data_IF_144996258273
#
_entry.id   IF_144996258273
#
_cell.length_a   1.000
_cell.length_b   1.000
_cell.length_c   1.000
_cell.angle_alpha   90.00
_cell.angle_beta   90.00
_cell.angle_gamma   90.00
#
_symmetry.space_group_name_H-M   'P 1'
#
loop_
_entity.id
_entity.type
_entity.pdbx_description
1 polymer ?
#
# COMPACT_ATOMS: atom_id res chain seq x y z
N UNK A 1 -4.87 -58.49 30.09
CA UNK A 1 -5.24 -56.95 29.09
C UNK A 1 -4.51 -56.52 28.41
N UNK A 2 -4.97 -56.52 26.75
CA UNK A 2 -3.80 -55.71 26.02
C UNK A 2 -3.95 -54.07 26.33
N UNK A 3 -2.88 -53.62 26.17
CA UNK A 3 -2.85 -52.00 26.23
C UNK A 3 -3.12 -51.51 24.87
N UNK A 4 -3.83 -51.36 24.59
CA UNK A 4 -3.71 -50.54 22.69
C UNK A 4 -3.08 -48.92 23.15
N UNK A 5 -2.01 -49.02 22.46
CA UNK A 5 -0.74 -47.50 22.33
C UNK A 5 -1.41 -46.66 21.39
N UNK A 6 -2.32 -46.02 21.58
CA UNK A 6 -2.35 -44.93 20.87
C UNK A 6 -1.20 -43.92 20.49
N UNK A 7 -0.47 -43.83 19.84
CA UNK A 7 0.27 -43.00 18.97
C UNK A 7 -0.18 -42.06 18.02
N UNK A 8 -0.67 -40.74 18.63
CA UNK A 8 -0.62 -39.24 18.38
C UNK A 8 0.07 -38.45 17.82
N UNK A 9 0.43 -38.65 15.80
CA UNK A 9 1.10 -38.13 15.34
C UNK A 9 0.90 -36.83 15.11
N UNK A 10 1.12 -35.66 15.94
CA UNK A 10 1.00 -34.42 15.24
C UNK A 10 1.42 -33.68 14.22
N UNK A 11 0.93 -33.62 13.33
CA UNK A 11 1.38 -33.02 12.31
C UNK A 11 1.55 -31.40 12.07
N UNK A 12 2.39 -31.17 12.47
CA UNK A 12 2.90 -29.70 12.02
C UNK A 12 3.22 -29.36 11.06
N UNK A 13 2.48 -28.41 10.62
CA UNK A 13 2.41 -28.04 8.81
C UNK A 13 3.15 -26.68 9.55
N UNK A 14 4.38 -26.91 9.48
CA UNK A 14 4.66 -24.84 9.47
C UNK A 14 4.76 -24.50 7.87
N UNK A 15 4.03 -23.76 7.74
CA UNK A 15 3.87 -23.18 6.25
C UNK A 15 4.93 -22.02 6.15
N UNK A 16 6.22 -22.51 5.99
CA UNK A 16 7.42 -21.09 5.31
C UNK A 16 6.55 -20.59 4.28
N UNK A 17 6.17 -19.29 4.81
CA UNK A 17 5.95 -18.98 3.51
C UNK A 17 6.88 -18.06 2.79
N UNK A 18 7.86 -18.53 1.99
CA UNK A 18 8.56 -17.78 1.31
C UNK A 18 7.57 -16.84 0.57
N UNK A 19 8.32 -15.43 0.62
CA UNK A 19 8.06 -14.97 -0.54
C UNK A 19 8.61 -15.01 -1.62
N UNK A 20 7.52 -15.17 -2.16
CA UNK A 20 7.77 -15.70 -3.89
C UNK A 20 8.76 -14.85 -4.62
N UNK A 21 8.79 -13.50 -4.15
CA UNK A 21 9.60 -12.53 -5.29
C UNK A 21 11.04 -12.62 -5.00
N UNK A 22 11.83 -13.55 -3.76
CA UNK A 22 12.88 -13.73 -4.24
C UNK A 22 13.93 -13.61 -5.39
N UNK A 23 14.27 -12.89 -5.75
CA UNK A 23 15.25 -12.59 -6.52
C UNK A 23 15.18 -11.94 -7.74
N UNK A 24 13.68 -11.08 -8.27
CA UNK A 24 13.18 -10.35 -9.08
C UNK A 24 13.15 -8.75 -8.69
N UNK A 25 14.05 -7.76 -9.45
CA UNK A 25 14.57 -6.36 -9.37
C UNK A 25 13.08 -6.07 -9.61
N UNK A 26 11.71 -6.02 -9.18
CA UNK A 26 10.93 -5.51 -9.80
C UNK A 26 10.25 -4.00 -9.12
N UNK A 27 9.54 -3.07 -9.59
CA UNK A 27 9.38 -1.77 -9.62
C UNK A 27 7.26 -2.04 -9.27
N UNK A 28 6.87 -1.92 -8.15
CA UNK A 28 5.29 -2.30 -8.54
C UNK A 28 5.04 -0.78 -8.59
N UNK A 29 3.90 -0.99 -9.66
CA UNK A 29 3.44 0.67 -10.33
C UNK A 29 1.75 0.38 -9.62
N UNK A 30 0.79 1.63 -10.13
CA UNK A 30 -0.55 1.52 -10.46
C UNK A 30 -0.63 2.96 -11.71
N UNK A 31 -1.75 2.39 -12.31
CA UNK A 31 -1.69 3.53 -13.40
C UNK A 31 -3.60 3.43 -13.50
N UNK A 32 -4.30 4.37 -13.71
CA UNK A 32 -6.05 4.16 -14.27
C UNK A 32 -5.50 4.40 -15.90
N UNK A 33 -6.13 3.52 -17.17
CA UNK A 33 -6.22 3.54 -17.94
C UNK A 33 -7.09 4.91 -18.37
N UNK A 34 -6.45 5.48 -19.59
CA UNK A 34 -7.14 7.02 -19.83
C UNK A 34 -9.01 6.90 -20.17
N UNK A 35 -9.11 5.37 -21.05
CA UNK A 35 -10.68 5.64 -21.43
C UNK A 35 -11.63 5.01 -19.52
N UNK A 36 -11.27 4.69 -19.05
CA UNK A 36 -12.34 4.07 -17.83
C UNK A 36 -11.90 4.56 -16.30
N UNK A 37 -12.42 5.47 -16.18
CA UNK A 37 -12.75 6.08 -15.07
C UNK A 37 -12.16 5.69 -13.27
N UNK A 38 -13.38 4.63 -13.65
CA UNK A 38 -13.64 3.65 -12.68
C UNK A 38 -12.78 2.00 -12.21
N UNK A 39 -11.61 2.31 -12.75
CA UNK A 39 -10.72 1.07 -12.62
C UNK A 39 -9.33 1.54 -12.52
N UNK A 40 -8.31 0.88 -11.24
CA UNK A 40 -6.89 1.11 -11.35
C UNK A 40 -6.28 0.01 -11.62
N UNK A 41 -5.35 -0.15 -12.10
CA UNK A 41 -4.65 -1.22 -12.61
C UNK A 41 -3.38 -1.74 -11.34
N UNK A 42 -3.42 -2.75 -11.29
CA UNK A 42 -1.56 -2.77 -9.97
C UNK A 42 -1.23 -4.11 -10.56
N UNK A 43 0.42 -3.82 -10.82
CA UNK A 43 1.56 -4.71 -11.28
C UNK A 43 2.20 -4.41 -10.88
N UNK A 44 3.90 -4.67 -11.70
CA UNK A 44 4.77 -4.82 -11.46
C UNK A 44 5.66 -4.58 -12.77
N UNK A 45 6.55 -3.70 -13.10
CA UNK A 45 7.82 -3.73 -14.08
C UNK A 45 8.94 -4.66 -13.64
N UNK A 46 9.12 -6.04 -14.39
CA UNK A 46 10.33 -6.83 -14.03
C UNK A 46 11.18 -5.62 -14.75
N UNK A 47 12.16 -5.54 -14.24
CA UNK A 47 13.51 -4.36 -14.63
C UNK A 47 14.69 -5.15 -15.04
N UNK A 48 14.62 -6.71 -15.07
CA UNK A 48 15.10 -7.66 -15.76
C UNK A 48 15.05 -7.96 -17.19
N UNK A 49 13.53 -8.20 -17.31
CA UNK A 49 12.83 -8.67 -18.40
C UNK A 49 12.36 -7.30 -19.27
N UNK A 50 12.52 -5.75 -18.65
CA UNK A 50 12.00 -4.68 -19.07
C UNK A 50 10.46 -5.18 -19.57
N UNK A 51 9.47 -5.82 -18.77
CA UNK A 51 7.95 -6.32 -19.15
C UNK A 51 7.31 -5.67 -18.11
N UNK A 52 5.82 -5.15 -18.14
CA UNK A 52 5.11 -5.26 -17.20
C UNK A 52 4.04 -6.32 -17.02
N UNK A 53 3.62 -6.75 -15.64
CA UNK A 53 2.56 -7.16 -15.44
C UNK A 53 1.82 -7.35 -14.74
N UNK A 54 0.62 -6.78 -15.02
CA UNK A 54 -0.94 -6.62 -14.40
C UNK A 54 -1.37 -7.79 -13.60
N UNK A 55 -1.42 -7.73 -12.34
CA UNK A 55 -1.89 -8.86 -11.31
C UNK A 55 -2.94 -8.53 -11.40
N UNK A 56 -3.63 -7.49 -11.21
CA UNK A 56 -5.46 -7.10 -10.53
C UNK A 56 -6.26 -6.00 -11.53
N UNK A 57 -7.09 -5.60 -11.79
CA UNK A 57 -8.12 -4.43 -11.63
C UNK A 57 -8.67 -3.82 -11.09
N UNK A 58 -8.79 -3.24 -10.10
CA UNK A 58 -9.23 -2.30 -8.86
C UNK A 58 -10.49 -1.54 -9.01
N UNK A 59 -11.22 -1.13 -8.64
CA UNK A 59 -12.23 -0.66 -8.46
C UNK A 59 -11.90 1.11 -7.96
N UNK A 60 -12.33 2.22 -8.44
CA UNK A 60 -11.43 3.19 -7.82
C UNK A 60 -12.66 3.67 -6.33
N UNK A 61 -13.44 3.07 -5.84
CA UNK A 61 -14.52 3.61 -4.94
C UNK A 61 -13.60 2.64 -3.75
N UNK A 62 -13.28 1.43 -4.42
CA UNK A 62 -12.16 0.55 -3.05
C UNK A 62 -10.83 0.93 -2.90
N UNK A 63 -10.26 1.73 -4.11
CA UNK A 63 -9.21 2.11 -3.95
C UNK A 63 -8.54 3.46 -3.97
N UNK A 64 -9.49 4.07 -4.32
CA UNK A 64 -9.62 5.75 -4.59
C UNK A 64 -8.98 5.92 -6.60
N UNK A 65 -9.06 6.97 -6.55
CA UNK A 65 -9.06 7.76 -7.86
C UNK A 65 -7.67 8.24 -8.12
N UNK A 66 -6.94 7.76 -8.51
CA UNK A 66 -5.86 8.44 -8.90
C UNK A 66 -5.73 9.92 -9.72
N UNK A 67 -6.92 9.98 -10.60
CA UNK A 67 -7.14 11.16 -11.09
C UNK A 67 -8.03 12.15 -10.56
N UNK A 68 -8.04 12.12 -9.59
CA UNK A 68 -8.58 13.11 -8.33
C UNK A 68 -7.55 13.80 -7.97
N UNK A 69 -6.49 13.05 -7.88
CA UNK A 69 -5.19 13.98 -7.07
C UNK A 69 -4.77 15.22 -7.88
N UNK A 70 -4.56 16.16 -7.08
CA UNK A 70 -3.93 17.57 -7.44
C UNK A 70 -2.70 16.56 -7.87
N UNK A 71 -1.90 15.51 -7.51
CA UNK A 71 -0.68 15.49 -7.34
C UNK A 71 -0.87 13.78 -8.73
N UNK A 72 -0.11 14.61 -9.71
CA UNK A 72 -0.57 13.28 -10.82
C UNK A 72 0.36 11.49 -10.20
N UNK A 73 1.01 11.91 -8.69
CA UNK A 73 1.99 10.65 -8.48
C UNK A 73 1.08 9.94 -7.82
N UNK A 74 0.51 8.81 -7.63
CA UNK A 74 0.17 7.93 -6.27
C UNK A 74 1.06 7.53 -5.75
N UNK A 75 1.36 8.25 -4.00
CA UNK A 75 1.55 7.01 -3.22
C UNK A 75 1.43 5.79 -2.87
N UNK A 76 3.18 4.73 -3.46
CA UNK A 76 2.96 3.45 -3.31
C UNK A 76 3.91 3.09 -2.58
N UNK A 77 4.14 2.59 -1.43
CA UNK A 77 5.32 1.55 -1.41
C UNK A 77 4.80 0.41 -0.40
N UNK A 78 5.98 -0.95 -0.40
CA UNK A 78 6.35 -2.26 -0.05
C UNK A 78 7.01 -2.27 0.93
N UNK A 79 5.94 -3.76 1.82
CA UNK A 79 6.43 -4.20 2.73
C UNK A 79 6.79 -5.76 2.20
N UNK A 80 7.84 -5.76 1.82
CA UNK A 80 8.77 -7.21 1.62
C UNK A 80 8.83 -8.27 2.29
N UNK A 81 8.31 -8.28 3.65
CA UNK A 81 8.59 -9.36 5.09
C UNK A 81 7.10 -9.84 4.80
N UNK A 82 5.94 -8.97 4.67
CA UNK A 82 4.73 -9.40 3.99
C UNK A 82 4.09 -9.39 2.98
N UNK A 83 4.99 -9.11 1.95
CA UNK A 83 4.39 -9.37 0.34
C UNK A 83 3.04 -8.18 0.27
N UNK A 84 3.38 -7.46 0.78
CA UNK A 84 2.19 -5.91 1.00
C UNK A 84 2.66 -5.02 -0.20
N UNK A 85 1.69 -4.22 -0.80
CA UNK A 85 1.72 -3.39 -1.38
C UNK A 85 0.76 -2.41 -0.62
N UNK A 86 1.15 -0.72 -0.23
CA UNK A 86 0.28 0.14 0.54
C UNK A 86 0.30 1.47 -0.67
N UNK A 87 -1.27 1.30 -0.97
CA UNK A 87 -1.81 2.51 -1.27
C UNK A 87 -2.79 3.71 -1.13
N UNK A 88 -2.11 4.80 -1.35
CA UNK A 88 -3.17 5.78 -1.09
C UNK A 88 -3.67 6.64 -2.37
N UNK A 89 -4.50 6.82 -2.70
CA UNK A 89 -5.37 7.65 -3.60
C UNK A 89 -6.56 8.60 -3.32
N UNK A 90 -6.91 9.87 -3.27
CA UNK A 90 -8.53 10.06 -3.06
C UNK A 90 -9.57 9.29 -3.15
N UNK A 91 -10.37 10.04 -2.34
CA UNK A 91 -11.92 9.18 -3.55
C UNK A 91 -13.09 10.79 -3.62
N UNK A 92 -14.13 10.47 -4.24
CA UNK A 92 -14.89 11.35 -4.81
C UNK A 92 -15.15 12.61 -3.37
N UNK A 93 -14.80 12.30 -2.22
CA UNK A 93 -15.31 13.35 -0.96
C UNK A 93 -13.61 13.91 -0.56
N UNK A 94 -12.82 13.86 -1.85
CA UNK A 94 -11.51 14.32 -0.97
C UNK A 94 -10.64 13.32 0.17
N UNK A 95 -11.02 12.36 0.99
CA UNK A 95 -10.48 11.65 1.72
C UNK A 95 -9.47 10.81 0.87
N UNK A 96 -8.31 10.78 1.47
CA UNK A 96 -7.45 9.41 1.12
C UNK A 96 -8.04 8.16 1.82
N UNK A 97 -8.15 7.10 0.71
CA UNK A 97 -8.06 6.07 0.82
C UNK A 97 -6.52 5.55 0.67
N UNK A 98 -6.62 4.78 1.97
CA UNK A 98 -5.27 3.66 1.94
C UNK A 98 -5.46 2.31 2.08
N UNK A 99 -4.80 2.12 0.75
CA UNK A 99 -5.34 0.71 0.17
C UNK A 99 -4.54 -0.46 0.67
N UNK A 100 -4.39 -1.70 0.98
CA UNK A 100 -3.43 -2.91 1.39
C UNK A 100 -3.66 -4.11 0.69
N UNK A 101 -2.98 -4.17 -0.52
CA UNK A 101 -2.70 -5.26 -1.59
C UNK A 101 -1.81 -6.40 -1.36
N UNK A 102 -2.27 -7.46 -1.34
CA UNK A 102 -0.90 -8.43 -2.11
C UNK A 102 -0.13 -8.49 -2.53
N UNK A 103 1.17 -8.21 -2.63
CA UNK A 103 2.23 -7.71 -3.72
C UNK A 103 2.00 -8.65 -5.09
N UNK A 104 2.38 -9.87 -4.73
CA UNK A 104 2.39 -11.04 -5.91
C UNK A 104 1.59 -11.01 -6.24
N UNK A 105 -0.04 -11.30 -5.69
CA UNK A 105 -1.15 -11.70 -6.71
C UNK A 105 -2.41 -10.08 -6.91
N UNK A 106 -1.87 -9.39 -6.38
CA UNK A 106 -2.71 -8.05 -6.68
C UNK A 106 -4.22 -8.05 -5.68
N UNK A 107 -4.60 -9.20 -5.12
CA UNK A 107 -5.44 -8.91 -3.93
C UNK A 107 -5.57 -7.75 -3.44
N UNK A 108 -6.81 -7.21 -3.59
CA UNK A 108 -6.94 -6.12 -2.08
C UNK A 108 -7.09 -7.02 -0.72
N UNK A 109 -6.77 -6.61 0.09
CA UNK A 109 -6.64 -7.11 1.07
C UNK A 109 -7.49 -6.10 2.47
N UNK A 110 -7.07 -5.19 2.07
CA UNK A 110 -7.69 -4.21 3.17
C UNK A 110 -7.78 -2.84 2.24
N UNK A 111 -9.09 -2.03 2.76
CA UNK A 111 -9.23 -0.19 2.70
C UNK A 111 -9.54 0.18 3.76
N UNK A 112 -8.97 1.61 3.73
CA UNK A 112 -9.20 2.31 4.82
C UNK A 112 -9.41 3.40 4.19
N UNK A 113 -10.72 4.36 4.60
CA UNK A 113 -11.70 5.44 3.87
C UNK A 113 -11.59 6.67 4.74
N UNK A 114 -10.93 6.67 5.70
CA UNK A 114 -11.04 7.61 6.64
C UNK A 114 -9.73 8.57 7.44
N UNK A 115 -8.72 8.51 6.28
CA UNK A 115 -7.47 9.09 6.62
C UNK A 115 -7.49 10.73 6.24
N UNK A 116 -8.00 11.48 6.93
CA UNK A 116 -8.24 13.54 6.62
C UNK A 116 -6.80 13.66 6.07
N UNK A 117 -7.08 14.26 5.39
CA UNK A 117 -6.14 15.27 4.27
C UNK A 117 -5.08 14.07 3.17
N UNK A 118 -4.69 14.65 1.86
CA UNK A 118 -4.08 14.35 1.24
C UNK A 118 -2.89 13.62 1.48
N UNK A 119 -2.76 12.33 1.32
CA UNK A 119 -1.63 11.73 1.45
C UNK A 119 -0.29 12.05 -0.05
N UNK A 120 0.57 12.31 0.44
CA UNK A 120 1.44 12.75 -0.93
C UNK A 120 2.46 11.90 -1.44
N UNK A 121 3.07 11.65 -0.60
CA UNK A 121 4.04 10.38 -0.26
C UNK A 121 3.65 9.11 0.63
N UNK A 122 3.96 7.71 0.65
CA UNK A 122 3.94 6.62 1.44
C UNK A 122 5.53 6.19 1.65
N UNK A 123 6.09 5.64 2.69
CA UNK A 123 7.33 5.07 2.82
C UNK A 123 7.35 3.85 4.12
N UNK A 124 7.32 2.94 3.74
CA UNK A 124 7.64 1.56 4.51
C UNK A 124 9.29 1.74 4.82
N UNK A 125 8.83 1.30 6.45
CA UNK A 125 10.54 1.25 7.00
C UNK A 125 10.24 -0.66 7.36
N UNK A 126 11.01 -0.64 6.79
CA UNK A 126 11.38 -2.30 6.66
C UNK A 126 11.95 -3.26 7.94
N UNK A 127 12.73 -2.70 8.60
CA UNK A 127 13.20 -2.33 10.22
C UNK A 127 12.57 -2.47 11.34
N UNK A 128 11.89 -1.47 11.29
CA UNK A 128 10.71 -1.08 12.27
C UNK A 128 9.29 -1.73 11.89
N UNK A 129 8.86 -1.86 10.83
CA UNK A 129 7.34 -2.40 10.20
C UNK A 129 6.38 -1.07 10.14
N UNK A 130 7.06 -0.45 9.90
CA UNK A 130 6.03 1.13 10.10
C UNK A 130 5.75 1.40 9.08
N UNK A 131 4.78 2.40 8.80
CA UNK A 131 4.12 3.00 7.89
C UNK A 131 4.09 4.31 7.79
N UNK A 132 4.79 5.20 7.16
CA UNK A 132 4.87 6.93 7.09
C UNK A 132 4.74 7.43 6.29
N UNK A 133 3.63 8.60 5.97
CA UNK A 133 3.71 9.55 5.32
C UNK A 133 4.08 10.91 5.45
N UNK A 134 4.03 11.34 3.92
CA UNK A 134 3.98 13.30 3.99
C UNK A 134 2.21 13.18 3.95
N UNK A 135 1.98 14.24 4.31
CA UNK A 135 0.64 14.97 4.37
C UNK A 135 0.30 15.85 4.15
N UNK A 136 -1.22 16.47 3.67
CA UNK A 136 -1.21 17.74 3.05
C UNK A 136 -1.60 18.51 4.38
N UNK A 137 -1.79 19.64 5.05
CA UNK A 137 -2.65 20.00 6.18
C UNK A 137 -3.68 20.83 5.75
N UNK A 138 -4.70 21.65 6.77
CA UNK A 138 -5.66 22.94 6.33
C UNK A 138 -4.50 24.54 6.04
N UNK A 139 -3.64 24.14 6.52
CA UNK A 139 -2.22 25.68 6.29
C UNK A 139 -1.64 25.31 4.91
N UNK A 140 -1.67 26.75 4.22
CA UNK A 140 -0.90 26.69 2.84
C UNK A 140 0.32 26.63 3.21
N UNK A 141 1.35 25.79 2.27
CA UNK A 141 2.90 25.39 2.32
C UNK A 141 3.32 24.95 3.63
N UNK A 142 2.04 23.90 4.34
CA UNK A 142 2.28 23.19 5.29
C UNK A 142 1.62 22.01 5.55
N UNK A 143 2.82 20.81 5.42
CA UNK A 143 2.69 19.57 5.32
C UNK A 143 3.07 18.75 6.90
N UNK A 144 2.60 17.49 6.87
CA UNK A 144 3.18 16.97 8.00
C UNK A 144 3.31 15.71 8.01
N UNK A 145 4.72 15.29 8.58
CA UNK A 145 4.95 13.71 8.21
C UNK A 145 4.57 13.27 9.13
N UNK A 146 4.02 11.75 9.33
CA UNK A 146 3.19 11.20 10.38
C UNK A 146 3.21 9.75 10.28
N UNK A 147 3.25 9.47 11.52
CA UNK A 147 3.27 7.08 11.29
C UNK A 147 1.35 7.35 11.37
N UNK A 148 1.54 6.15 10.51
CA UNK A 148 0.40 5.65 10.19
C UNK A 148 0.06 4.21 11.10
N UNK A 149 -0.92 3.81 11.54
CA UNK A 149 -1.38 2.46 11.98
C UNK A 149 -2.31 1.72 11.23
N UNK A 150 -1.36 0.50 10.74
CA UNK A 150 -1.30 0.01 9.46
C UNK A 150 -2.81 -1.07 9.90
N UNK A 151 -3.52 -1.08 11.18
CA UNK A 151 -4.32 -2.21 11.63
C UNK A 151 -5.77 -1.26 11.80
N UNK A 152 -5.59 0.12 11.90
CA UNK A 152 -6.84 1.40 11.72
C UNK A 152 -6.97 1.78 10.94
N UNK A 153 -5.86 2.29 9.97
CA UNK A 153 -5.96 2.81 8.97
C UNK A 153 -5.98 4.69 8.96
N UNK A 154 -5.46 5.15 10.64
CA UNK A 154 -5.36 6.67 11.23
C UNK A 154 -4.56 6.65 10.81
N UNK A 155 -4.12 8.29 11.71
CA UNK A 155 -3.09 8.61 11.80
C UNK A 155 -2.68 8.31 13.06
N UNK A 156 -1.60 7.63 13.68
CA UNK A 156 -0.74 7.18 14.83
C UNK A 156 -0.53 8.21 15.27
N UNK A 157 0.57 9.00 14.92
CA UNK A 157 0.97 10.28 15.39
C UNK A 157 1.44 11.10 14.20
N UNK A 158 1.62 12.66 14.95
CA UNK A 158 2.64 13.33 14.18
C UNK A 158 3.83 13.51 14.40
N UNK A 159 4.56 13.41 13.60
CA UNK A 159 6.13 13.57 13.79
C UNK A 159 7.08 14.45 13.89
N UNK A 160 6.35 15.71 12.62
CA UNK A 160 6.68 16.58 12.24
C UNK A 160 5.97 17.69 11.34
N UNK A 161 6.20 18.80 11.20
CA UNK A 161 6.46 19.64 10.11
C UNK A 161 6.89 20.00 9.05
N UNK A 162 6.83 20.72 8.05
CA UNK A 162 7.61 20.72 7.13
C UNK A 162 6.68 22.28 6.64
N UNK A 163 7.27 23.43 6.92
CA UNK A 163 6.70 24.61 6.23
C UNK A 163 7.61 25.35 5.39
N UNK A 164 6.98 26.30 3.99
CA UNK A 164 7.18 27.21 3.35
C UNK A 164 8.00 26.39 2.32
N UNK A 165 7.27 24.74 1.66
CA UNK A 165 7.65 23.57 1.13
C UNK A 165 5.94 23.68 0.29
N UNK A 166 5.82 23.64 -1.12
CA UNK A 166 4.57 23.13 -1.69
C UNK A 166 5.12 21.93 -2.54
N UNK A 167 3.74 20.74 -2.36
CA UNK A 167 4.54 19.52 -2.77
C UNK A 167 4.59 19.47 -3.97
N UNK A 168 4.73 20.83 -4.74
CA UNK A 168 4.54 20.75 -6.46
C UNK A 168 5.92 21.10 -6.75
N UNK A 169 6.64 21.21 -5.95
CA UNK A 169 8.16 21.93 -5.82
C UNK A 169 8.85 20.42 -6.07
N UNK A 170 8.41 19.32 -6.71
CA UNK A 170 9.40 18.19 -6.38
C UNK A 170 8.81 17.54 -8.42
#
# INVERSE_FOLDING_TARGET
MQKILFTITFLLIISIHRSEQQGQNVIHTLFGDRDKTDVVYYGYVDLDKSEYTILNTLNTDDVGNPRQRKYQILPLTYDPTNDIAFMAAVNNQNRTILSVLNATTGALLRTFNSIPNGIISLQYDIFNKKLFAHTETNVDNVTHIVEIDTNAGSFKQILGEISGAKPTDI
#
